data_IF_234362040508
#
_entry.id   IF_234362040508
#
_cell.length_a   1.000
_cell.length_b   1.000
_cell.length_c   1.000
_cell.angle_alpha   90.00
_cell.angle_beta   90.00
_cell.angle_gamma   90.00
#
_symmetry.space_group_name_H-M   'P 1'
#
loop_
_entity.id
_entity.type
_entity.pdbx_description
1 polymer ?
#
# COMPACT_ATOMS: atom_id res chain seq x y z
N UNK A 1 -27.69 -20.35 -21.78
CA UNK A 1 -27.99 -19.91 -20.92
C UNK A 1 -27.20 -18.04 -20.68
N UNK A 2 -27.01 -17.35 -21.49
CA UNK A 2 -27.09 -16.11 -21.90
C UNK A 2 -26.91 -15.20 -20.60
N UNK A 3 -26.48 -15.03 -19.87
CA UNK A 3 -26.54 -14.15 -18.55
C UNK A 3 -25.78 -12.76 -18.95
N UNK A 4 -26.93 -11.66 -19.20
CA UNK A 4 -27.50 -10.27 -19.81
C UNK A 4 -26.41 -9.35 -19.05
N UNK A 5 -25.50 -9.19 -19.63
CA UNK A 5 -24.76 -7.87 -19.31
C UNK A 5 -25.95 -6.43 -19.30
N UNK A 6 -26.03 -6.33 -18.00
CA UNK A 6 -27.24 -5.04 -18.12
C UNK A 6 -26.65 -3.74 -17.36
N UNK A 7 -26.55 -2.89 -18.81
CA UNK A 7 -26.53 -1.26 -18.15
C UNK A 7 -25.62 -0.58 -17.20
N UNK A 8 -25.25 0.32 -17.47
CA UNK A 8 -24.33 1.29 -16.54
C UNK A 8 -25.21 1.66 -15.21
N UNK A 9 -24.74 1.74 -14.48
CA UNK A 9 -25.13 2.31 -13.41
C UNK A 9 -25.33 1.61 -11.96
N UNK A 10 -24.81 1.89 -11.08
CA UNK A 10 -24.38 2.14 -9.42
C UNK A 10 -23.24 2.28 -8.97
N UNK A 11 -22.70 3.41 -8.10
CA UNK A 11 -21.19 3.40 -7.51
C UNK A 11 -21.14 2.07 -6.64
N UNK A 12 -22.42 1.45 -6.24
CA UNK A 12 -22.17 0.60 -5.02
C UNK A 12 -21.66 -0.79 -5.70
N UNK A 13 -22.37 -1.09 -7.19
CA UNK A 13 -21.72 -2.11 -7.50
C UNK A 13 -20.03 -1.98 -8.24
N UNK A 14 -19.95 -0.74 -8.63
CA UNK A 14 -18.47 -0.35 -8.37
C UNK A 14 -17.76 -1.17 -7.39
N UNK A 15 -17.67 -0.23 -6.32
CA UNK A 15 -17.08 -0.86 -4.70
C UNK A 15 -17.67 -2.32 -4.41
N UNK A 16 -18.67 -2.52 -4.89
CA UNK A 16 -18.83 -4.30 -4.78
C UNK A 16 -17.91 -4.86 -5.15
N UNK A 17 -17.62 -4.91 -6.31
CA UNK A 17 -17.00 -5.70 -7.33
C UNK A 17 -15.58 -5.05 -6.97
N UNK A 18 -15.03 -4.19 -6.74
CA UNK A 18 -13.92 -3.67 -6.27
C UNK A 18 -13.34 -4.34 -4.99
N UNK A 19 -14.23 -4.43 -3.90
CA UNK A 19 -14.25 -5.34 -2.49
C UNK A 19 -14.14 -6.30 -2.32
N UNK A 20 -14.89 -7.57 -4.02
CA UNK A 20 -14.67 -8.67 -4.27
C UNK A 20 -13.75 -8.83 -4.25
N UNK A 21 -13.09 -7.78 -5.56
CA UNK A 21 -11.76 -8.55 -6.09
C UNK A 21 -10.26 -8.17 -5.03
N UNK A 22 -10.51 -7.04 -4.09
CA UNK A 22 -9.79 -6.97 -3.44
C UNK A 22 -9.44 -8.21 -2.32
N UNK A 23 -10.43 -8.27 -1.77
CA UNK A 23 -10.56 -9.32 -0.85
C UNK A 23 -10.32 -10.60 -0.92
N UNK A 24 -10.57 -10.79 -2.44
CA UNK A 24 -10.06 -12.14 -3.12
C UNK A 24 -8.40 -12.26 -3.41
N UNK A 25 -7.84 -11.35 -3.56
CA UNK A 25 -6.57 -11.02 -3.58
C UNK A 25 -5.96 -11.58 -2.86
N UNK A 26 -6.01 -10.23 -1.39
CA UNK A 26 -5.76 -10.88 -0.38
C UNK A 26 -6.11 -12.02 -0.21
N UNK A 27 -7.18 -12.68 0.24
CA UNK A 27 -7.44 -13.75 -0.25
C UNK A 27 -6.47 -14.99 -0.24
N UNK A 28 -5.72 -14.74 -1.18
CA UNK A 28 -4.74 -15.42 -2.52
C UNK A 28 -3.48 -15.53 -1.88
N UNK A 29 -3.47 -14.18 -1.76
CA UNK A 29 -1.85 -13.75 -1.20
C UNK A 29 -1.90 -14.01 0.27
N UNK A 30 -2.84 -14.00 0.84
CA UNK A 30 -3.14 -14.32 2.24
C UNK A 30 -3.36 -15.90 3.32
N UNK A 31 -3.89 -16.74 1.52
CA UNK A 31 -3.91 -18.12 1.94
C UNK A 31 -3.42 -18.80 3.57
N UNK A 32 -1.93 -18.56 3.24
CA UNK A 32 -1.33 -18.96 4.45
C UNK A 32 -1.01 -17.70 5.17
N UNK A 33 -2.26 -17.53 5.67
CA UNK A 33 -2.29 -16.12 5.84
C UNK A 33 -1.08 -15.79 7.37
N UNK A 34 -0.69 -16.24 8.00
CA UNK A 34 0.44 -15.42 8.90
C UNK A 34 2.12 -15.53 8.07
N UNK A 35 2.24 -16.66 7.45
CA UNK A 35 3.98 -16.04 6.78
C UNK A 35 4.13 -15.20 5.91
N UNK A 36 2.80 -15.06 4.89
CA UNK A 36 2.85 -13.70 3.92
C UNK A 36 2.64 -12.55 4.72
N UNK A 37 2.25 -12.56 6.21
CA UNK A 37 1.85 -11.42 6.63
C UNK A 37 2.88 -10.93 7.39
N UNK A 38 3.66 -11.69 7.92
CA UNK A 38 4.66 -11.65 8.41
C UNK A 38 5.79 -11.20 7.86
N UNK A 39 6.06 -11.64 6.87
CA UNK A 39 6.98 -11.31 5.57
C UNK A 39 6.94 -9.99 5.06
N UNK A 40 5.76 -9.44 4.76
CA UNK A 40 5.24 -8.22 4.66
C UNK A 40 5.44 -7.37 5.07
N UNK A 41 5.83 -7.23 6.75
CA UNK A 41 6.68 -6.40 7.73
C UNK A 41 7.51 -6.40 8.03
N UNK A 42 8.48 -7.90 8.00
CA UNK A 42 9.22 -8.15 8.33
C UNK A 42 10.11 -7.63 7.34
N UNK A 43 10.23 -7.46 6.12
CA UNK A 43 10.98 -6.12 4.44
C UNK A 43 11.48 -5.14 4.92
N UNK A 44 10.44 -4.46 5.66
CA UNK A 44 10.52 -2.90 6.03
C UNK A 44 11.32 -2.75 7.03
N UNK A 45 10.96 -3.98 8.37
CA UNK A 45 11.43 -3.69 9.10
C UNK A 45 12.91 -3.91 9.25
N UNK A 46 13.54 -4.87 8.73
CA UNK A 46 14.71 -5.27 8.26
C UNK A 46 15.46 -4.09 7.78
N UNK A 47 14.85 -3.82 6.58
CA UNK A 47 15.72 -2.32 5.60
C UNK A 47 15.08 -1.24 7.03
N UNK A 48 14.27 -0.89 7.89
CA UNK A 48 14.47 0.32 8.91
C UNK A 48 16.11 0.14 10.17
N UNK A 49 16.03 -1.22 10.57
CA UNK A 49 16.97 -1.80 10.87
C UNK A 49 18.58 -1.88 10.52
N UNK A 50 18.70 -2.01 9.57
CA UNK A 50 19.72 -2.29 8.71
C UNK A 50 20.33 0.08 8.40
N UNK A 51 19.25 0.14 7.84
CA UNK A 51 19.13 2.26 7.96
C UNK A 51 19.44 2.33 9.14
N UNK A 52 18.69 2.23 10.51
CA UNK A 52 19.03 2.42 11.88
C UNK A 52 20.97 2.36 12.13
N UNK A 53 21.30 0.81 11.85
CA UNK A 53 22.52 0.68 12.12
C UNK A 53 23.28 1.25 11.30
N UNK A 54 23.47 1.19 9.90
CA UNK A 54 24.40 2.26 9.39
C UNK A 54 24.07 3.78 9.79
N UNK A 55 23.03 4.68 9.95
CA UNK A 55 23.26 5.89 10.40
C UNK A 55 23.91 6.25 11.67
N UNK A 56 23.25 5.07 12.73
CA UNK A 56 23.35 5.54 13.90
C UNK A 56 25.42 4.95 14.51
N UNK A 57 25.83 3.59 13.96
CA UNK A 57 26.70 3.17 14.15
C UNK A 57 27.99 3.42 13.26
N UNK A 58 27.44 3.68 11.89
CA UNK A 58 28.79 4.11 11.06
C UNK A 58 28.67 5.82 10.91
N UNK A 59 27.66 6.34 10.67
CA UNK A 59 27.72 7.56 10.85
C UNK A 59 27.77 9.02 12.11
N UNK A 60 27.57 8.03 13.13
CA UNK A 60 27.70 8.51 14.55
C UNK A 60 26.35 9.93 14.42
N UNK A 61 25.34 9.43 13.85
CA UNK A 61 24.45 10.58 13.58
C UNK A 61 23.89 11.23 14.86
N UNK A 62 24.29 13.00 14.94
CA UNK A 62 24.02 13.14 16.05
C UNK A 62 22.31 14.22 15.93
N UNK A 63 21.87 14.20 14.69
CA UNK A 63 20.77 14.89 14.10
C UNK A 63 19.51 14.55 14.24
N UNK A 64 18.47 14.05 14.89
CA UNK A 64 17.09 13.25 14.57
C UNK A 64 16.50 13.24 15.48
N UNK A 65 14.58 13.08 15.57
CA UNK A 65 13.96 12.97 16.41
C UNK A 65 14.53 11.86 17.04
N UNK A 66 14.59 11.23 17.99
CA UNK A 66 14.56 10.38 18.91
C UNK A 66 13.28 10.11 19.26
N UNK A 67 12.63 8.69 18.89
CA UNK A 67 13.32 7.53 18.68
C UNK A 67 13.73 7.59 16.98
N UNK A 68 14.94 7.25 16.47
CA UNK A 68 14.88 7.34 14.48
C UNK A 68 14.33 6.34 14.01
N UNK A 69 15.11 4.99 14.76
CA UNK A 69 13.86 3.84 14.32
C UNK A 69 12.37 3.96 13.74
N UNK A 70 11.35 4.79 14.82
CA UNK A 70 10.28 5.09 14.56
C UNK A 70 10.14 6.10 13.24
N UNK A 71 11.39 6.99 13.05
CA UNK A 71 11.01 7.72 12.01
C UNK A 71 11.32 7.31 10.92
N UNK A 72 12.65 6.47 10.87
CA UNK A 72 12.48 5.71 9.43
C UNK A 72 10.90 4.71 9.25
N UNK A 73 10.69 3.69 10.57
CA UNK A 73 9.76 3.32 9.79
C UNK A 73 8.38 4.28 9.15
N UNK A 74 7.71 5.16 10.16
CA UNK A 74 7.25 6.03 9.72
C UNK A 74 7.34 6.47 8.00
N UNK A 75 8.75 6.51 7.58
CA UNK A 75 8.52 7.41 6.51
C UNK A 75 9.09 5.69 5.05
N UNK A 76 9.32 4.98 5.64
CA UNK A 76 9.49 3.54 4.52
C UNK A 76 8.43 2.96 4.57
N UNK A 77 7.35 2.57 5.50
CA UNK A 77 5.84 2.35 4.90
C UNK A 77 4.92 2.85 3.90
N UNK A 78 5.47 3.59 4.23
CA UNK A 78 4.50 4.97 2.69
C UNK A 78 5.33 4.94 1.59
N UNK A 79 6.39 4.76 1.56
CA UNK A 79 7.48 4.44 0.64
C UNK A 79 7.14 2.99 -0.31
N UNK A 80 7.37 2.11 0.63
CA UNK A 80 7.16 0.56 0.38
C UNK A 80 5.19 0.48 -0.72
N UNK A 81 4.44 1.12 -0.31
CA UNK A 81 2.93 1.13 -0.26
C UNK A 81 3.42 1.62 -1.89
N UNK A 82 3.76 2.98 -2.22
CA UNK A 82 4.30 3.36 -3.36
C UNK A 82 5.18 2.48 -3.98
N UNK A 83 5.90 2.58 -3.31
CA UNK A 83 7.03 1.37 -4.74
C UNK A 83 6.36 -0.32 -5.65
N UNK A 84 5.67 -0.60 -4.15
CA UNK A 84 4.79 -1.76 -4.79
C UNK A 84 3.48 -1.81 -5.79
N UNK A 85 2.85 -0.41 -5.20
CA UNK A 85 1.70 0.21 -6.02
C UNK A 85 2.32 0.62 -7.56
N UNK A 86 3.14 1.31 -7.80
CA UNK A 86 3.90 1.18 -8.87
C UNK A 86 4.41 0.29 -9.83
N UNK A 87 4.74 -0.71 -8.93
CA UNK A 87 5.37 -2.18 -9.94
C UNK A 87 4.18 -2.51 -10.14
N UNK A 88 3.13 -2.67 -9.42
CA UNK A 88 2.62 -3.34 -9.73
C UNK A 88 1.24 -3.28 -10.53
N UNK A 89 0.97 -1.74 -10.87
CA UNK A 89 0.17 -1.65 -11.73
C UNK A 89 0.61 -1.10 -13.30
N UNK A 90 1.97 -0.99 -13.37
CA UNK A 90 3.28 -1.08 -14.23
C UNK A 90 3.27 -2.46 -14.91
N UNK A 91 3.22 -3.86 -13.96
CA UNK A 91 3.01 -5.18 -14.09
C UNK A 91 1.98 -5.45 -14.76
N UNK A 92 1.02 -4.70 -13.78
CA UNK A 92 -0.77 -5.60 -14.64
C UNK A 92 -1.17 -4.74 -16.04
N UNK A 93 -0.21 -3.13 -16.04
CA UNK A 93 -0.65 -2.96 -17.86
C UNK A 93 0.33 -3.77 -19.04
N UNK A 94 1.43 -4.02 -18.10
CA UNK A 94 2.28 -4.39 -19.05
C UNK A 94 1.94 -6.12 -19.27
N UNK A 95 1.33 -6.99 -18.56
CA UNK A 95 1.11 -8.44 -18.49
C UNK A 95 -0.08 -8.37 -19.03
N UNK A 96 -1.28 -7.66 -18.56
CA UNK A 96 -3.02 -7.76 -18.84
C UNK A 96 -3.11 -7.35 -20.08
N UNK A 97 -2.64 -6.47 -20.71
CA UNK A 97 -2.65 -5.88 -21.93
C UNK A 97 -3.67 -6.90 -23.60
N UNK A 98 -3.14 -8.02 -23.05
CA UNK A 98 -3.78 -9.10 -23.55
C UNK A 98 -5.56 -9.67 -23.08
N UNK A 99 -5.65 -9.57 -21.68
CA UNK A 99 -7.05 -9.83 -20.63
C UNK A 99 -7.55 -8.35 -20.92
N UNK A 100 -7.06 -7.43 -20.43
CA UNK A 100 -7.73 -5.85 -20.43
C UNK A 100 -8.67 -5.85 -22.15
N UNK A 101 -8.26 -6.59 -22.85
CA UNK A 101 -8.96 -6.84 -24.52
C UNK A 101 -9.91 -7.26 -24.52
N UNK A 102 -10.14 -8.59 -23.75
CA UNK A 102 -11.20 -9.41 -23.21
C UNK A 102 -12.74 -9.42 -22.20
N UNK A 103 -12.18 -8.91 -21.23
CA UNK A 103 -12.78 -8.55 -20.30
C UNK A 103 -13.56 -6.76 -20.01
N UNK A 104 -15.13 -6.11 -20.22
CA UNK A 104 -15.33 -4.92 -20.21
C UNK A 104 -14.97 -4.15 -19.32
N UNK A 105 -14.19 -4.60 -18.10
CA UNK A 105 -14.16 -4.03 -17.49
C UNK A 105 -12.98 -2.57 -16.60
N UNK A 106 -13.54 -1.42 -16.69
CA UNK A 106 -12.83 0.18 -16.58
C UNK A 106 -11.47 0.15 -16.02
N UNK A 107 -10.83 0.38 -16.39
CA UNK A 107 -9.44 -0.15 -15.99
C UNK A 107 -8.80 1.20 -15.09
N UNK A 108 -9.95 1.92 -14.41
CA UNK A 108 -10.19 2.85 -13.18
C UNK A 108 -10.00 1.76 -11.47
N UNK A 109 -11.08 0.31 -12.31
CA UNK A 109 -11.22 -0.20 -10.99
C UNK A 109 -9.69 -1.44 -10.98
N UNK A 110 -9.06 -1.78 -11.59
CA UNK A 110 -7.76 -2.15 -11.66
C UNK A 110 -6.86 -1.51 -10.79
N UNK A 111 -6.88 -0.42 -11.21
CA UNK A 111 -5.93 0.36 -10.35
C UNK A 111 -6.20 0.68 -9.12
N UNK A 112 -7.12 0.74 -8.95
CA UNK A 112 -7.74 1.43 -7.77
C UNK A 112 -8.03 -0.14 -6.89
N UNK A 113 -8.28 -1.35 -7.17
CA UNK A 113 -8.16 -2.53 -6.48
C UNK A 113 -6.46 -2.81 -6.14
N UNK A 114 -5.32 -2.60 -7.01
CA UNK A 114 -4.52 -2.68 -6.33
C UNK A 114 -3.84 -1.88 -5.33
N UNK A 115 -4.36 -0.70 -5.73
CA UNK A 115 -4.07 0.79 -4.66
C UNK A 115 -4.20 0.35 -3.39
N UNK A 116 -5.76 -0.03 -3.16
CA UNK A 116 -6.77 -0.42 -2.13
C UNK A 116 -5.88 -1.59 -1.16
N UNK A 117 -5.70 -3.47 -1.96
CA UNK A 117 -4.94 -4.03 -1.25
C UNK A 117 -3.62 -3.56 -0.73
N UNK A 118 -2.75 -2.76 -1.12
CA UNK A 118 -1.63 -2.14 -0.72
C UNK A 118 -2.06 -1.28 0.47
N UNK A 119 -3.12 -0.27 0.46
CA UNK A 119 -3.48 0.13 1.59
C UNK A 119 -4.16 -0.04 2.74
N UNK A 120 -4.51 -1.31 2.27
CA UNK A 120 -5.14 -2.17 3.34
C UNK A 120 -3.87 -2.74 4.02
N UNK A 121 -2.77 -3.34 3.89
CA UNK A 121 -1.49 -3.76 4.30
C UNK A 121 -0.49 -2.71 4.78
N UNK A 122 -0.86 -1.50 4.32
CA UNK A 122 -0.22 -0.55 4.92
C UNK A 122 -1.16 -0.18 6.40
N UNK A 123 -2.25 -0.30 6.44
CA UNK A 123 -3.15 -0.19 7.72
C UNK A 123 -3.05 -1.00 8.88
N UNK A 124 -2.81 -1.86 8.16
CA UNK A 124 -2.49 -3.90 9.13
C UNK A 124 -1.03 -3.60 9.21
N UNK A 125 -0.14 -2.61 8.81
CA UNK A 125 1.30 -2.26 9.64
C UNK A 125 1.22 -1.19 10.57
N UNK A 126 0.25 -0.16 10.88
CA UNK A 126 0.32 0.45 11.47
C UNK A 126 0.52 0.07 13.73
N UNK A 127 -0.04 -0.89 13.50
CA UNK A 127 0.04 -1.49 14.58
C UNK A 127 1.45 -1.34 15.42
N UNK A 128 2.40 -1.88 14.48
CA UNK A 128 3.97 -1.98 14.61
C UNK A 128 4.74 -1.19 14.76
N UNK A 129 3.79 0.05 13.95
CA UNK A 129 4.59 1.36 13.99
C UNK A 129 4.30 2.00 15.91
N UNK A 130 2.96 2.03 15.88
CA UNK A 130 2.52 2.16 17.46
C UNK A 130 3.41 1.19 18.54
N UNK A 131 3.99 -0.04 18.06
CA UNK A 131 4.55 -0.71 19.14
C UNK A 131 6.12 -0.14 19.33
N UNK A 132 6.74 0.17 18.24
CA UNK A 132 8.26 0.78 18.34
C UNK A 132 7.80 2.19 18.86
N UNK A 133 7.24 2.76 18.57
CA UNK A 133 6.69 4.27 18.97
C UNK A 133 6.59 4.11 21.02
N UNK A 134 5.88 3.35 21.41
CA UNK A 134 5.83 3.01 22.62
C UNK A 134 7.35 2.50 22.95
N UNK A 135 7.57 1.83 22.58
CA UNK A 135 9.33 1.24 22.78
C UNK A 135 10.58 1.86 23.39
N UNK A 136 10.46 3.18 21.99
CA UNK A 136 11.19 4.29 22.08
C UNK A 136 10.94 5.33 23.01
N UNK A 137 9.51 5.68 23.28
CA UNK A 137 9.20 6.62 24.35
C UNK A 137 9.38 7.78 23.53
N UNK A 138 8.44 7.61 22.32
CA UNK A 138 7.97 8.87 20.82
C UNK A 138 6.59 9.61 21.59
N UNK A 139 6.78 10.64 21.37
CA UNK A 139 5.96 11.78 22.15
C UNK A 139 4.70 11.73 20.76
N UNK A 140 3.56 11.36 21.26
CA UNK A 140 2.63 11.81 20.16
C UNK A 140 2.24 13.44 19.68
N UNK A 141 2.59 14.28 18.89
CA UNK A 141 2.57 15.36 18.45
C UNK A 141 1.16 15.64 17.91
N UNK A 142 0.46 16.52 17.66
CA UNK A 142 -0.64 16.93 16.81
C UNK A 142 -0.53 16.43 15.26
N UNK A 143 0.71 16.52 14.78
CA UNK A 143 1.12 16.03 13.94
C UNK A 143 -0.01 14.80 13.48
N UNK A 144 -0.42 13.86 14.50
CA UNK A 144 -0.93 12.48 13.54
C UNK A 144 -2.30 12.62 13.33
N UNK A 145 -2.76 14.14 13.54
CA UNK A 145 -3.71 14.64 12.45
C UNK A 145 -3.66 14.98 11.13
N UNK A 146 -2.23 14.77 10.68
CA UNK A 146 -1.85 14.94 9.40
C UNK A 146 -1.76 14.00 8.73
N UNK A 147 -1.59 12.96 9.61
CA UNK A 147 -1.60 11.38 9.19
C UNK A 147 -2.53 10.50 7.98
N UNK A 148 -3.99 11.00 8.57
CA UNK A 148 -5.04 10.70 7.02
C UNK A 148 -5.13 11.47 5.93
N UNK A 149 -4.41 12.61 6.29
CA UNK A 149 -4.76 14.02 4.92
C UNK A 149 -3.44 13.29 4.32
N UNK A 150 -2.19 12.80 4.80
CA UNK A 150 -1.25 12.21 3.61
C UNK A 150 -1.66 10.87 2.61
N UNK A 151 -2.03 10.09 3.85
CA UNK A 151 -2.93 8.69 3.01
C UNK A 151 -3.53 9.17 1.90
N UNK A 152 -4.81 10.20 2.40
CA UNK A 152 -5.41 10.34 0.95
C UNK A 152 -4.56 11.24 0.05
N UNK A 153 -3.61 11.58 0.39
CA UNK A 153 -2.55 12.71 -0.74
C UNK A 153 -2.04 11.59 -1.54
N UNK A 154 -1.32 10.24 -0.84
CA UNK A 154 -0.98 9.10 -1.50
C UNK A 154 -1.84 8.30 -2.69
N UNK A 155 -3.41 8.34 -1.74
CA UNK A 155 -3.77 7.49 -2.85
C UNK A 155 -4.41 8.45 -3.95
N UNK A 156 -4.39 9.61 -4.01
CA UNK A 156 -4.90 10.36 -5.07
C UNK A 156 -3.90 10.58 -5.86
N UNK A 157 -2.78 10.66 -5.40
CA UNK A 157 -1.55 10.69 -6.04
C UNK A 157 -1.26 9.10 -6.67
N UNK A 158 -1.00 7.70 -6.10
CA UNK A 158 -1.21 6.72 -6.87
C UNK A 158 -2.27 6.99 -8.12
N UNK A 159 -3.53 7.26 -7.77
CA UNK A 159 -5.03 6.42 -8.74
C UNK A 159 -4.40 7.32 -10.02
N UNK A 160 -4.14 8.78 -9.36
CA UNK A 160 -3.48 9.60 -10.82
C UNK A 160 -2.23 8.95 -11.61
N UNK A 161 -1.35 8.56 -11.20
CA UNK A 161 0.11 8.05 -11.37
C UNK A 161 -0.84 6.50 -12.45
N UNK A 162 -1.13 5.61 -11.60
CA UNK A 162 -1.82 4.78 -12.14
C UNK A 162 -2.63 4.79 -13.48
N UNK A 163 -3.10 5.71 -13.45
CA UNK A 163 -3.74 6.11 -14.71
C UNK A 163 -3.46 7.06 -15.98
N UNK A 164 -2.50 7.65 -15.48
CA UNK A 164 -1.45 7.97 -16.60
C UNK A 164 -0.41 7.05 -17.33
N UNK A 165 -0.28 6.13 -16.13
CA UNK A 165 0.31 5.02 -16.97
C UNK A 165 -0.97 3.75 -17.68
N UNK A 166 -1.81 3.81 -17.44
CA UNK A 166 -2.46 2.98 -18.48
C UNK A 166 -3.23 3.13 -19.59
N UNK A 167 -2.43 3.99 -20.41
CA UNK A 167 -2.31 3.92 -21.77
C UNK A 167 -1.15 3.80 -22.43
N UNK A 168 0.05 3.25 -21.51
CA UNK A 168 1.17 3.01 -22.55
C UNK A 168 1.13 1.85 -22.16
#
# INVERSE_FOLDING_TARGET
>A
MTQTVGAPGSARRYFHSLWLLSARDLRVRYSTSALGYLWSILDPLVMSLIYWFVFTQVFERTVGTEPYIVFLITALLPWVWFNASVTDFTKAFSKDARLVRSTSIPRSIWVTRIILSKGIEFLFSLPVIVFFAILGGATLTWGVLLFPIAVIMQLVLLVGLGLLVAPL
#
